data_IF_153809413759
#
_entry.id   IF_153809413759
#
_cell.length_a   1.000
_cell.length_b   1.000
_cell.length_c   1.000
_cell.angle_alpha   90.00
_cell.angle_beta   90.00
_cell.angle_gamma   90.00
#
_symmetry.space_group_name_H-M   'P 1'
#
loop_
_entity.id
_entity.type
_entity.pdbx_description
1 polymer ?
#
# COMPACT_ATOMS: atom_id res chain seq x y z
N UNK A 1 -11.75 6.81 17.22
CA UNK A 1 -12.05 5.56 16.74
C UNK A 1 -10.44 4.61 15.89
N UNK A 2 -10.03 4.32 16.39
CA UNK A 2 -8.45 3.75 16.44
C UNK A 2 -8.68 2.66 15.11
N UNK A 3 -7.93 2.30 14.12
CA UNK A 3 -7.80 1.42 13.34
C UNK A 3 -6.24 0.96 13.19
N UNK A 4 -5.79 -0.26 13.40
CA UNK A 4 -4.33 -0.61 13.49
C UNK A 4 -4.24 -2.57 12.51
N UNK A 5 -3.35 -2.30 11.60
CA UNK A 5 -3.39 -3.89 10.92
C UNK A 5 -2.26 -4.28 12.24
N UNK A 6 -2.31 -5.44 12.35
CA UNK A 6 -1.18 -5.95 13.45
C UNK A 6 -0.15 -7.14 12.69
N UNK A 7 -0.69 -8.07 11.96
CA UNK A 7 -0.39 -8.44 11.11
C UNK A 7 -0.89 -9.27 9.99
N UNK A 8 0.14 -9.43 8.92
CA UNK A 8 -0.85 -10.48 7.97
C UNK A 8 -0.08 -11.82 8.00
N UNK A 9 -0.30 -13.09 7.61
CA UNK A 9 -0.17 -14.19 7.70
C UNK A 9 -0.53 -14.83 6.04
N UNK A 10 0.81 -15.61 5.77
CA UNK A 10 0.02 -16.43 4.54
C UNK A 10 0.56 -17.97 4.65
N UNK A 11 -0.11 -18.72 3.95
CA UNK A 11 0.22 -19.81 4.27
C UNK A 11 -0.37 -20.49 2.62
N UNK A 12 1.02 -21.47 1.53
CA UNK A 12 0.51 -21.90 0.72
C UNK A 12 0.19 -21.19 -0.39
N UNK A 13 0.18 -19.60 -0.58
CA UNK A 13 -0.17 -18.72 -1.53
C UNK A 13 1.21 -18.51 -2.87
N UNK A 14 0.31 -19.17 -4.15
CA UNK A 14 1.49 -19.19 -5.39
C UNK A 14 2.88 -19.17 -4.72
N UNK A 15 3.94 -18.24 -5.05
CA UNK A 15 5.25 -18.20 -4.39
C UNK A 15 5.43 -18.51 -2.85
N UNK A 16 4.56 -18.30 -2.22
CA UNK A 16 4.59 -17.59 -0.70
C UNK A 16 4.04 -19.06 0.20
N UNK A 17 5.05 -20.22 0.48
CA UNK A 17 4.93 -20.91 1.42
C UNK A 17 4.28 -21.19 2.84
N UNK A 18 4.98 -19.97 3.61
CA UNK A 18 4.86 -19.78 4.47
C UNK A 18 5.74 -18.34 5.29
N UNK A 19 4.76 -16.98 5.47
CA UNK A 19 5.11 -15.99 5.61
C UNK A 19 4.32 -15.41 6.73
N UNK A 20 4.75 -14.40 7.48
CA UNK A 20 4.32 -13.92 8.45
C UNK A 20 4.62 -12.29 8.99
N UNK A 21 4.15 -11.32 8.35
CA UNK A 21 4.84 -10.18 8.57
C UNK A 21 4.11 -9.38 10.02
N UNK A 22 4.94 -9.12 11.13
CA UNK A 22 4.19 -8.41 12.25
C UNK A 22 4.70 -7.03 12.06
N UNK A 23 3.14 -5.85 12.35
CA UNK A 23 3.61 -4.60 12.21
C UNK A 23 3.46 -4.46 13.15
N UNK A 24 3.72 -4.91 14.83
CA UNK A 24 4.34 -4.63 16.25
C UNK A 24 5.48 -3.93 16.56
N UNK A 25 6.05 -3.24 17.57
CA UNK A 25 7.05 -3.02 18.11
C UNK A 25 7.59 -4.51 19.06
N UNK A 26 8.74 -4.68 19.19
CA UNK A 26 9.00 -5.18 20.56
C UNK A 26 8.79 -5.50 21.80
N UNK A 27 8.04 -3.87 22.17
CA UNK A 27 7.45 -3.50 23.20
C UNK A 27 5.73 -4.45 22.58
N UNK A 28 5.13 -4.37 21.59
CA UNK A 28 4.08 -4.37 21.69
C UNK A 28 2.99 -3.33 21.32
N UNK A 29 3.63 -2.21 20.87
CA UNK A 29 3.41 -0.68 20.49
C UNK A 29 3.04 -1.03 18.52
N UNK A 30 1.88 -0.49 18.21
CA UNK A 30 1.86 -0.59 16.58
C UNK A 30 2.31 0.49 16.18
N UNK A 31 2.72 0.00 15.40
CA UNK A 31 3.58 1.41 13.85
C UNK A 31 2.31 1.31 12.95
N UNK A 32 2.15 2.77 13.33
CA UNK A 32 1.44 3.82 12.52
C UNK A 32 1.50 3.63 10.85
N UNK A 33 2.75 3.49 10.79
CA UNK A 33 2.93 3.74 8.91
C UNK A 33 3.78 2.04 8.99
N UNK A 34 3.26 1.50 7.80
CA UNK A 34 4.63 0.13 7.78
C UNK A 34 4.58 0.36 5.91
N UNK A 35 5.92 -0.14 5.85
CA UNK A 35 6.41 0.37 4.36
C UNK A 35 6.78 -1.67 4.04
N UNK A 36 6.13 -1.97 3.09
CA UNK A 36 6.79 -3.59 3.20
C UNK A 36 7.33 -3.33 1.85
N UNK A 37 8.67 -3.76 1.70
CA UNK A 37 9.74 -4.19 0.48
C UNK A 37 9.93 -5.17 -0.17
N UNK A 38 9.20 -5.36 -1.43
CA UNK A 38 9.14 -6.46 -1.60
C UNK A 38 9.36 -6.83 -3.43
N UNK A 39 10.32 -7.35 -3.76
CA UNK A 39 10.91 -7.62 -5.18
C UNK A 39 9.87 -7.90 -6.11
N UNK A 40 10.05 -7.61 -7.54
CA UNK A 40 8.90 -7.74 -8.32
C UNK A 40 8.59 -9.31 -8.74
N UNK A 41 7.19 -9.29 -9.12
CA UNK A 41 6.79 -11.09 -8.91
C UNK A 41 7.07 -11.47 -7.50
N UNK A 42 7.07 -11.05 -6.27
CA UNK A 42 6.97 -11.67 -5.22
C UNK A 42 5.72 -11.86 -4.14
N UNK A 43 4.50 -11.18 -4.77
CA UNK A 43 2.97 -11.36 -4.36
C UNK A 43 2.28 -9.76 -3.92
N UNK A 44 3.46 -8.49 -4.34
CA UNK A 44 2.31 -7.41 -3.84
C UNK A 44 0.59 -7.09 -4.69
N UNK A 45 0.68 -7.82 -5.66
CA UNK A 45 -0.71 -7.81 -6.19
C UNK A 45 -1.48 -8.87 -5.57
N UNK A 46 -0.79 -9.84 -5.35
CA UNK A 46 -1.32 -10.81 -4.69
C UNK A 46 -2.28 -10.54 -3.29
N UNK A 47 -1.19 -10.22 -2.36
CA UNK A 47 -1.31 -9.20 -1.27
C UNK A 47 -2.65 -8.13 -1.18
N UNK A 48 -2.94 -7.53 -2.45
CA UNK A 48 -3.66 -6.61 -2.75
C UNK A 48 -4.68 -7.23 -2.95
N UNK A 49 -4.98 -8.52 -3.86
CA UNK A 49 -6.23 -8.98 -4.22
C UNK A 49 -6.84 -9.63 -3.29
N UNK A 50 -5.86 -10.74 -2.15
CA UNK A 50 -6.52 -10.97 -0.83
C UNK A 50 -7.43 -9.91 -0.17
N UNK A 51 -6.64 -8.87 0.28
CA UNK A 51 -7.42 -7.80 1.38
C UNK A 51 -8.23 -7.58 0.88
N UNK A 52 -8.60 -7.13 -0.87
CA UNK A 52 -9.76 -6.37 -1.48
C UNK A 52 -10.89 -7.91 -1.07
N UNK A 53 -10.55 -9.12 -1.39
CA UNK A 53 -11.42 -10.07 -1.74
C UNK A 53 -12.15 -10.12 -0.08
N UNK A 54 -11.14 -10.48 0.74
CA UNK A 54 -11.56 -10.80 2.15
C UNK A 54 -12.51 -9.23 2.68
N UNK A 55 -12.24 -8.13 2.32
CA UNK A 55 -12.84 -6.96 3.06
C UNK A 55 -13.96 -6.47 2.05
N UNK A 56 -13.66 -6.20 0.98
CA UNK A 56 -15.13 -5.92 0.49
C UNK A 56 -16.09 -7.17 -0.34
N UNK A 57 -16.01 -7.90 0.49
CA UNK A 57 -16.86 -9.61 -0.01
C UNK A 57 -16.41 -10.30 -0.85
N UNK A 58 -16.07 -9.70 -2.06
CA UNK A 58 -15.87 -10.51 -3.39
C UNK A 58 -15.20 -12.06 -3.05
N UNK A 59 -14.74 -12.03 -2.45
CA UNK A 59 -13.91 -13.41 -1.95
C UNK A 59 -15.10 -14.54 -2.22
N UNK A 60 -16.00 -14.21 -1.47
CA UNK A 60 -17.33 -15.01 -1.64
C UNK A 60 -17.84 -15.64 -2.89
N UNK A 61 -17.55 -14.69 -3.86
CA UNK A 61 -18.02 -14.88 -5.11
C UNK A 61 -16.88 -15.37 -6.24
N UNK A 62 -15.66 -15.77 -5.69
CA UNK A 62 -14.81 -15.92 -6.49
C UNK A 62 -15.10 -17.17 -6.92
N UNK A 63 -14.40 -17.67 -8.60
CA UNK A 63 -14.90 -18.90 -9.35
C UNK A 63 -13.93 -19.87 -9.03
N UNK A 64 -14.08 -21.07 -9.15
CA UNK A 64 -13.18 -21.71 -9.17
C UNK A 64 -11.84 -22.21 -9.69
N UNK A 65 -11.56 -21.34 -11.07
CA UNK A 65 -10.07 -20.79 -11.31
C UNK A 65 -9.80 -19.27 -11.18
N UNK A 66 -10.50 -19.04 -10.12
CA UNK A 66 -9.46 -17.64 -9.35
C UNK A 66 -9.46 -18.32 -8.19
N UNK A 67 -9.57 -19.03 -7.53
CA UNK A 67 -9.15 -19.48 -6.45
C UNK A 67 -7.95 -20.67 -6.46
N UNK A 68 -8.05 -21.58 -7.64
CA UNK A 68 -6.98 -22.12 -8.28
C UNK A 68 -5.25 -21.24 -8.81
N UNK A 69 -5.71 -20.20 -9.14
CA UNK A 69 -4.73 -19.16 -9.62
C UNK A 69 -3.98 -18.55 -8.30
N UNK A 70 -4.02 -19.07 -7.12
CA UNK A 70 -3.24 -18.69 -5.76
C UNK A 70 -2.95 -20.06 -5.11
N UNK A 71 -2.96 -21.16 -6.00
CA UNK A 71 -2.23 -22.63 -5.09
C UNK A 71 -0.81 -22.38 -5.33
N UNK A 72 -0.16 -23.04 -4.91
CA UNK A 72 1.27 -22.23 -4.84
C UNK A 72 1.76 -23.34 -6.31
N UNK A 73 2.83 -22.50 -6.55
CA UNK A 73 3.59 -23.51 -7.81
C UNK A 73 5.24 -24.00 -8.28
N UNK A 74 5.39 -23.87 -6.14
CA UNK A 74 6.73 -24.61 -6.43
C UNK A 74 6.57 -25.44 -5.31
N UNK A 75 5.18 -25.95 -4.68
CA UNK A 75 4.79 -27.28 -3.46
C UNK A 75 3.43 -27.71 -4.02
N UNK A 76 3.24 -28.81 -4.11
CA UNK A 76 1.90 -28.93 -4.19
C UNK A 76 1.56 -29.49 -2.62
N UNK A 77 0.35 -28.00 -2.42
CA UNK A 77 -0.80 -28.28 -1.14
C UNK A 77 -2.24 -28.32 -1.96
N UNK A 78 -3.50 -28.88 -1.38
CA UNK A 78 -4.85 -28.96 -1.67
C UNK A 78 -4.98 -27.76 -1.10
N UNK A 79 -4.84 -27.00 0.11
CA UNK A 79 -5.53 -25.90 0.81
C UNK A 79 -3.80 -24.30 0.60
N UNK A 80 -4.94 -23.22 0.62
CA UNK A 80 -4.07 -22.46 1.57
C UNK A 80 -4.61 -21.40 2.06
N UNK A 81 -4.37 -20.10 3.22
CA UNK A 81 -4.81 -19.37 3.93
C UNK A 81 -4.01 -18.10 3.95
N UNK A 82 -4.76 -17.11 4.00
CA UNK A 82 -4.62 -15.54 4.17
C UNK A 82 -5.08 -14.99 5.30
N UNK A 83 -4.46 -14.85 6.12
CA UNK A 83 -4.57 -14.16 7.18
C UNK A 83 -4.26 -12.30 7.51
N UNK A 84 -5.39 -11.55 8.51
CA UNK A 84 -5.22 -10.52 9.06
C UNK A 84 -5.63 -10.37 10.34
N UNK A 85 -4.33 -9.87 11.04
CA UNK A 85 -5.14 -8.84 12.36
C UNK A 85 -4.97 -8.00 12.79
N UNK A 86 -6.35 -7.42 12.74
CA UNK A 86 -6.74 -5.86 13.23
C UNK A 86 -6.97 -5.68 14.32
N UNK A 87 -6.30 -3.93 15.17
CA UNK A 87 -7.29 -3.99 16.27
C UNK A 87 -8.11 -2.44 15.59
N UNK A 88 -9.30 -3.01 16.61
CA UNK A 88 -10.14 -2.26 16.71
C UNK A 88 -10.24 -1.14 17.83
N UNK A 89 -10.03 -0.62 18.10
CA UNK A 89 -9.93 0.57 19.45
C UNK A 89 -9.20 -0.59 20.72
N UNK A 90 -9.39 -1.45 21.28
CA UNK A 90 -9.06 -2.19 22.36
C UNK A 90 -9.26 -3.95 22.04
N UNK A 91 -10.06 -3.79 21.12
CA UNK A 91 -10.13 -5.30 20.46
C UNK A 91 -9.34 -5.50 19.19
N UNK A 92 -9.30 -7.24 19.76
CA UNK A 92 -8.46 -7.73 18.33
C UNK A 92 -9.00 -8.69 17.38
N UNK A 93 -9.08 -8.51 15.97
CA UNK A 93 -9.87 -9.36 15.32
C UNK A 93 -9.38 -9.97 14.20
N UNK A 94 -9.37 -11.23 14.22
CA UNK A 94 -8.25 -12.11 12.73
C UNK A 94 -9.18 -12.50 11.90
N UNK A 95 -8.72 -12.01 10.65
CA UNK A 95 -10.03 -12.29 9.40
C UNK A 95 -8.96 -13.58 8.67
N UNK A 96 -9.52 -14.51 8.70
CA UNK A 96 -9.34 -15.59 7.33
C UNK A 96 -9.89 -15.44 6.39
N UNK A 97 -9.15 -15.80 4.75
CA UNK A 97 -9.17 -16.41 3.62
C UNK A 97 -9.16 -17.45 3.63
N UNK A 98 -9.53 -18.20 3.70
CA UNK A 98 -9.36 -20.13 3.81
C UNK A 98 -9.80 -20.85 1.97
N UNK A 99 -8.97 -21.34 1.49
CA UNK A 99 -8.93 -21.52 -0.18
C UNK A 99 -8.37 -23.03 -0.03
N UNK A 100 -9.91 -23.77 -0.40
CA UNK A 100 -9.51 -25.63 -1.22
C UNK A 100 -9.50 -25.08 -2.89
N UNK A 101 -8.11 -25.33 -3.13
CA UNK A 101 -7.80 -25.36 -4.58
C UNK A 101 -7.79 -26.72 -4.99
N UNK A 102 -8.20 -27.54 -4.81
CA UNK A 102 -8.68 -29.18 -5.56
C UNK A 102 -10.22 -28.85 -5.67
N UNK A 103 -11.18 -28.13 -4.50
CA UNK A 103 -12.53 -28.17 -5.19
C UNK A 103 -12.75 -26.79 -5.21
N UNK A 104 -11.84 -25.42 -5.53
CA UNK A 104 -11.98 -24.42 -6.41
C UNK A 104 -12.94 -23.74 -5.22
N UNK A 105 -13.04 -23.95 -4.08
CA UNK A 105 -13.97 -23.23 -2.74
C UNK A 105 -12.91 -22.07 -2.00
N UNK A 106 -13.28 -21.36 -1.73
CA UNK A 106 -12.63 -20.17 -0.44
C UNK A 106 -14.10 -19.92 0.41
N UNK A 107 -13.63 -19.73 1.32
CA UNK A 107 -14.43 -19.36 3.04
C UNK A 107 -13.71 -18.34 3.91
N UNK A 108 -14.69 -17.74 4.17
CA UNK A 108 -14.27 -16.30 4.71
C UNK A 108 -14.65 -16.81 6.11
N UNK A 109 -13.26 -16.29 7.47
CA UNK A 109 -14.12 -16.24 8.77
C UNK A 109 -13.23 -15.21 9.63
N UNK A 110 -13.91 -15.38 10.75
CA UNK A 110 -13.68 -14.31 11.58
C UNK A 110 -13.62 -14.80 13.23
N UNK A 111 -12.36 -14.64 13.87
CA UNK A 111 -11.61 -15.04 15.24
C UNK A 111 -11.83 -13.62 16.01
N UNK A 112 -12.96 -13.50 17.30
CA UNK A 112 -12.50 -12.54 17.79
C UNK A 112 -12.30 -13.01 19.42
N UNK A 113 -11.83 -12.68 20.25
CA UNK A 113 -11.76 -13.60 21.59
C UNK A 113 -12.77 -12.89 22.01
N UNK A 114 -13.49 -13.84 23.10
CA UNK A 114 -13.14 -14.94 23.54
C UNK A 114 -13.37 -16.13 22.82
N UNK A 115 -14.21 -15.93 21.73
CA UNK A 115 -15.03 -16.75 20.56
C UNK A 115 -13.67 -17.08 19.71
N UNK A 116 -14.01 -18.55 18.92
CA UNK A 116 -13.36 -19.45 17.92
C UNK A 116 -13.89 -18.82 17.02
N UNK A 117 -13.43 -19.76 15.88
CA UNK A 117 -13.57 -18.85 14.51
C UNK A 117 -14.95 -19.43 14.13
N UNK A 118 -15.69 -18.02 13.27
CA UNK A 118 -17.07 -17.95 12.89
C UNK A 118 -16.86 -17.66 11.20
N UNK A 119 -17.74 -18.31 10.93
CA UNK A 119 -18.42 -18.29 9.60
C UNK A 119 -18.48 -16.65 8.75
N UNK A 120 -17.73 -16.14 7.86
CA UNK A 120 -18.10 -14.71 7.35
C UNK A 120 -16.91 -13.75 7.85
N UNK A 121 -17.22 -12.69 7.48
CA UNK A 121 -16.83 -11.24 7.60
C UNK A 121 -17.57 -10.74 8.38
N UNK A 122 -17.09 -10.76 9.80
CA UNK A 122 -17.52 -9.88 11.27
C UNK A 122 -17.30 -8.86 11.35
N UNK A 123 -17.39 -7.50 11.07
CA UNK A 123 -16.84 -6.36 10.89
C UNK A 123 -17.10 -5.50 12.32
N UNK A 124 -16.74 -4.91 13.58
CA UNK A 124 -17.31 -4.46 14.66
C UNK A 124 -18.88 -3.84 14.22
N UNK A 125 -20.14 -3.30 15.00
CA UNK A 125 -20.74 -2.45 14.25
C UNK A 125 -20.36 -0.88 14.26
N UNK A 126 -19.43 -0.34 15.07
CA UNK A 126 -18.85 0.85 15.35
C UNK A 126 -18.11 1.15 13.88
N UNK A 127 -17.65 0.29 13.21
CA UNK A 127 -16.94 0.23 11.67
C UNK A 127 -18.31 -0.38 10.92
N UNK A 128 -19.06 -1.19 10.17
CA UNK A 128 -19.45 -1.63 9.73
C UNK A 128 -20.16 -0.82 8.41
N UNK A 129 -20.88 0.48 9.02
CA UNK A 129 -21.34 1.21 8.11
C UNK A 129 -20.17 2.31 6.85
N UNK A 130 -18.81 2.21 7.91
CA UNK A 130 -17.67 2.86 7.52
C UNK A 130 -17.14 2.14 6.10
N UNK A 131 -16.75 0.60 6.61
CA UNK A 131 -16.06 -0.26 5.90
C UNK A 131 -16.93 -1.24 4.95
N UNK A 132 -17.22 -0.80 4.07
CA UNK A 132 -18.30 -1.01 2.80
C UNK A 132 -17.00 -1.19 2.15
N UNK A 133 -17.82 -2.29 0.69
CA UNK A 133 -17.14 -3.00 -0.07
C UNK A 133 -16.46 -1.56 -1.08
N UNK A 134 -17.41 -0.33 -0.89
CA UNK A 134 -16.99 1.18 -2.28
C UNK A 134 -15.73 1.62 -1.07
N UNK A 135 -15.74 1.90 0.22
CA UNK A 135 -14.26 2.22 0.79
C UNK A 135 -13.00 1.04 0.60
N UNK A 136 -13.58 -0.19 0.47
CA UNK A 136 -12.34 -0.83 0.47
C UNK A 136 -11.68 -0.81 -0.67
N UNK A 137 -12.63 -0.88 -1.86
CA UNK A 137 -11.64 -0.10 -3.15
C UNK A 137 -11.49 1.01 -3.54
N UNK A 138 -12.00 2.08 -2.26
CA UNK A 138 -11.37 3.48 -2.78
C UNK A 138 -9.76 3.65 -1.64
N UNK A 139 -9.46 2.62 -0.46
CA UNK A 139 -8.06 2.75 0.05
C UNK A 139 -7.04 1.57 0.20
N UNK A 140 -8.24 0.36 -0.73
CA UNK A 140 -7.09 -0.27 -1.06
C UNK A 140 -7.06 -0.52 -2.04
N UNK A 141 -5.76 -0.17 -3.15
CA UNK A 141 -5.44 0.28 -4.47
C UNK A 141 -3.89 -0.05 -4.86
N UNK A 142 -3.60 -0.73 -5.67
CA UNK A 142 -2.19 -0.70 -6.15
C UNK A 142 -1.64 0.78 -6.71
N UNK A 143 -0.65 0.19 -6.94
CA UNK A 143 0.26 1.41 -8.07
C UNK A 143 -0.63 2.02 -9.14
N UNK A 144 -1.05 1.53 -10.25
CA UNK A 144 -1.58 1.56 -10.94
C UNK A 144 -2.97 2.32 -11.24
N UNK A 145 -3.48 2.20 -10.38
CA UNK A 145 -5.28 2.77 -9.90
C UNK A 145 -4.69 4.20 -9.43
N UNK A 146 -3.75 3.67 -8.30
CA UNK A 146 -3.32 5.05 -7.61
C UNK A 146 -2.86 6.41 -8.72
N UNK A 147 -1.82 6.05 -9.56
CA UNK A 147 -1.60 6.70 -10.65
C UNK A 147 -3.17 7.50 -11.14
N UNK A 148 -3.78 6.73 -11.35
CA UNK A 148 -5.07 7.23 -11.97
C UNK A 148 -5.92 8.16 -10.91
N UNK A 149 -6.17 7.35 -9.82
CA UNK A 149 -6.81 8.47 -8.89
C UNK A 149 -5.63 9.83 -8.69
N UNK A 150 -4.84 10.22 -8.68
CA UNK A 150 -3.94 11.23 -8.83
C UNK A 150 -3.80 11.94 -10.01
N UNK A 151 -4.36 11.81 -11.20
CA UNK A 151 -4.72 12.51 -12.19
C UNK A 151 -5.67 13.21 -11.81
N UNK A 152 -4.92 14.76 -12.43
CA UNK A 152 -6.11 15.93 -11.82
C UNK A 152 -7.29 15.82 -12.72
N UNK A 153 -7.34 15.04 -13.99
CA UNK A 153 -8.64 15.41 -15.16
C UNK A 153 -9.59 14.29 -14.06
N UNK A 154 -9.39 13.34 -13.40
CA UNK A 154 -10.38 12.67 -12.61
C UNK A 154 -10.75 12.71 -10.99
N UNK A 155 -12.16 12.98 -11.54
CA UNK A 155 -13.54 13.58 -10.19
C UNK A 155 -13.13 12.72 -9.06
N UNK A 156 -11.91 11.57 -9.14
CA UNK A 156 -12.24 10.63 -8.23
C UNK A 156 -11.86 10.93 -6.89
N UNK A 157 -10.87 11.98 -6.41
CA UNK A 157 -10.21 12.69 -5.34
C UNK A 157 -11.35 13.66 -4.63
N UNK A 158 -12.65 14.16 -5.46
CA UNK A 158 -13.99 14.88 -4.54
C UNK A 158 -14.66 13.92 -5.00
N UNK A 159 -14.72 13.04 -5.14
CA UNK A 159 -15.96 11.59 -4.82
C UNK A 159 -15.39 10.59 -3.04
N UNK A 160 -14.42 10.95 -3.43
CA UNK A 160 -13.59 9.99 -2.15
C UNK A 160 -14.09 10.97 -0.92
N UNK A 161 -13.79 12.49 -1.51
CA UNK A 161 -13.74 13.16 -0.35
C UNK A 161 -15.59 13.30 0.39
N UNK A 162 -16.59 13.16 -0.88
CA UNK A 162 -17.76 13.21 -0.67
C UNK A 162 -18.00 11.97 0.24
N UNK A 163 -17.82 10.62 -0.53
CA UNK A 163 -18.17 9.40 0.60
C UNK A 163 -17.76 9.40 1.94
N UNK A 164 -16.03 9.96 2.03
CA UNK A 164 -16.00 10.23 3.66
C UNK A 164 -16.61 11.06 4.35
N UNK A 165 -16.84 11.92 4.02
CA UNK A 165 -17.66 12.92 4.78
C UNK A 165 -19.24 13.00 4.25
N UNK A 166 -19.53 11.62 4.17
CA UNK A 166 -21.24 11.29 3.83
C UNK A 166 -21.60 12.65 2.63
N UNK A 167 -21.16 13.16 1.98
CA UNK A 167 -21.71 14.62 1.72
C UNK A 167 -22.87 14.61 1.05
N UNK A 168 -22.84 12.96 0.18
CA UNK A 168 -23.99 12.61 -0.27
C UNK A 168 -25.02 12.59 0.34
N UNK A 169 -25.34 11.70 1.31
CA UNK A 169 -26.35 11.52 2.28
C UNK A 169 -26.69 12.99 2.92
N UNK A 170 -25.73 13.72 3.25
CA UNK A 170 -26.46 15.48 3.43
C UNK A 170 -26.96 16.02 1.93
N UNK A 171 -26.44 15.94 1.29
CA UNK A 171 -27.48 16.84 -0.11
C UNK A 171 -28.52 16.27 -0.42
N UNK A 172 -29.30 14.51 0.12
CA UNK A 172 -30.82 14.27 0.27
C UNK A 172 -31.37 13.87 1.82
N UNK A 173 -30.76 14.52 2.67
CA UNK A 173 -31.21 15.53 3.72
C UNK A 173 -31.85 16.07 3.64
N UNK A 174 -31.21 17.20 2.69
CA UNK A 174 -31.59 18.25 2.13
C UNK A 174 -32.38 18.48 1.32
N UNK A 175 -32.28 17.92 0.46
CA UNK A 175 -33.59 17.64 -0.54
C UNK A 175 -34.95 16.92 -0.28
N UNK A 176 -34.41 16.18 0.81
CA UNK A 176 -35.92 15.35 1.27
C UNK A 176 -36.69 16.87 2.58
N UNK A 177 -35.73 17.61 2.72
CA UNK A 177 -36.47 18.94 4.02
C UNK A 177 -37.09 19.72 3.21
N UNK A 178 -36.34 20.33 2.09
CA UNK A 178 -36.74 20.79 0.74
C UNK A 178 -38.35 20.88 0.53
N UNK A 179 -38.29 19.20 0.08
CA UNK A 179 -39.45 18.92 -0.15
C UNK A 179 -40.87 18.67 0.92
N UNK A 180 -40.51 18.16 1.99
CA UNK A 180 -41.13 18.45 2.94
C UNK A 180 -41.44 20.09 3.12
N UNK A 181 -40.61 21.08 3.28
CA UNK A 181 -40.79 22.52 2.87
C UNK A 181 -42.30 22.71 2.32
N UNK A 182 -41.81 22.33 1.26
CA UNK A 182 -42.67 23.10 0.03
C UNK A 182 -43.97 22.08 0.33
N UNK A 183 -44.19 21.10 0.56
CA UNK A 183 -45.36 20.30 0.97
C UNK A 183 -46.15 21.27 2.13
N UNK A 184 -45.38 21.51 2.64
CA UNK A 184 -45.87 22.28 4.58
C UNK A 184 -46.65 23.64 3.61
N UNK A 185 -45.64 23.75 3.09
CA UNK A 185 -45.96 25.63 2.39
C UNK A 185 -47.13 25.57 1.67
N UNK A 186 -47.68 24.44 0.95
CA UNK A 186 -48.37 24.25 -0.26
C UNK A 186 -49.71 23.76 0.79
N UNK A 187 -49.63 22.91 1.47
CA UNK A 187 -50.98 22.54 2.52
C UNK A 187 -51.07 23.96 3.65
N UNK A 188 -50.82 25.08 4.15
CA UNK A 188 -50.60 25.96 4.47
C UNK A 188 -51.44 27.28 3.96
N UNK A 189 -50.95 27.31 2.51
CA UNK A 189 -52.07 28.06 1.32
C UNK A 189 -53.27 27.78 1.95
N UNK A 190 -53.46 26.75 2.14
CA UNK A 190 -54.80 26.24 2.68
C UNK A 190 -55.57 26.21 3.89
N UNK A 191 -54.99 26.94 4.82
CA UNK A 191 -54.87 26.77 5.98
C UNK A 191 -54.26 27.82 6.53
N UNK A 192 -54.69 28.64 7.74
CA UNK A 192 -53.38 29.82 8.08
C UNK A 192 -53.94 29.24 9.74
N UNK A 193 -52.13 28.83 9.85
CA UNK A 193 -51.75 29.22 11.00
C UNK A 193 -50.10 29.78 11.37
N UNK A 194 -49.96 30.87 11.39
CA UNK A 194 -48.91 31.93 11.39
C UNK A 194 -47.85 31.14 12.68
N UNK A 195 -47.65 30.34 13.45
CA UNK A 195 -46.75 30.23 14.58
C UNK A 195 -45.65 28.95 14.37
N UNK A 196 -46.69 27.92 13.31
CA UNK A 196 -45.96 26.67 12.84
C UNK A 196 -44.73 27.73 11.50
N UNK A 197 -45.42 28.04 10.73
CA UNK A 197 -44.51 29.20 9.90
C UNK A 197 -43.24 30.14 10.06
N UNK A 198 -43.43 30.29 11.53
CA UNK A 198 -42.39 31.36 11.97
C UNK A 198 -40.80 30.07 12.23
N UNK A 199 -41.02 29.21 13.17
CA UNK A 199 -40.40 27.86 13.61
C UNK A 199 -39.87 27.06 12.61
N UNK A 200 -40.42 27.33 11.18
CA UNK A 200 -39.61 26.43 10.04
C UNK A 200 -38.97 27.32 9.15
N UNK A 201 -39.07 28.56 9.43
CA UNK A 201 -38.60 29.91 8.77
C UNK A 201 -37.13 29.75 9.59
N UNK A 202 -37.72 29.67 11.27
CA UNK A 202 -36.10 29.86 12.16
C UNK A 202 -35.12 28.86 11.76
N UNK A 203 -35.76 27.18 11.55
CA UNK A 203 -35.45 26.13 11.37
C UNK A 203 -34.29 26.77 9.90
N UNK A 204 -34.66 26.50 8.50
CA UNK A 204 -34.64 26.73 7.39
C UNK A 204 -33.23 28.02 7.39
N UNK A 205 -33.59 28.87 8.52
CA UNK A 205 -32.25 29.88 8.64
C UNK A 205 -31.49 29.34 9.38
N UNK A 206 -31.08 28.41 10.21
CA UNK A 206 -30.26 27.97 10.87
C UNK A 206 -29.60 27.06 10.30
N UNK A 207 -29.91 26.13 9.03
CA UNK A 207 -29.84 25.19 8.10
C UNK A 207 -28.89 25.79 7.16
N UNK A 208 -29.28 27.43 6.46
CA UNK A 208 -28.42 27.79 5.69
C UNK A 208 -27.27 28.34 6.46
N UNK A 209 -27.63 29.14 7.88
CA UNK A 209 -25.73 29.23 8.21
C UNK A 209 -24.99 28.34 8.70
N UNK A 210 -25.65 27.05 9.10
CA UNK A 210 -24.52 26.05 8.92
C UNK A 210 -24.04 25.31 7.50
N UNK A 211 -25.07 25.66 6.96
CA UNK A 211 -24.72 25.31 5.12
C UNK A 211 -23.54 26.43 4.52
N UNK A 212 -23.63 27.42 5.11
CA UNK A 212 -22.37 28.66 4.86
C UNK A 212 -21.18 28.00 5.11
N UNK A 213 -22.04 27.81 6.58
CA UNK A 213 -20.24 27.51 7.35
C UNK A 213 -19.69 26.60 7.16
N UNK A 214 -19.86 25.40 6.72
CA UNK A 214 -19.45 24.30 5.47
C UNK A 214 -19.29 24.31 4.52
N UNK A 215 -19.76 25.15 3.67
CA UNK A 215 -19.29 25.80 2.16
C UNK A 215 -17.86 26.90 2.77
N UNK A 216 -17.81 27.70 3.50
CA UNK A 216 -16.45 28.31 3.68
C UNK A 216 -15.54 27.21 4.16
N UNK A 217 -15.94 26.56 5.06
CA UNK A 217 -14.70 25.76 5.19
C UNK A 217 -14.35 24.39 4.04
N UNK A 218 -15.04 24.01 3.41
CA UNK A 218 -14.38 23.53 2.00
C UNK A 218 -13.91 24.38 1.48
N UNK A 219 -14.11 25.74 1.24
CA UNK A 219 -13.33 26.49 0.02
C UNK A 219 -11.69 26.85 1.08
N UNK A 220 -12.26 26.57 2.49
CA UNK A 220 -10.34 26.37 3.19
C UNK A 220 -9.67 25.39 2.82
N UNK A 221 -10.53 24.24 2.78
CA UNK A 221 -9.78 22.86 2.51
C UNK A 221 -9.07 22.84 0.80
N UNK A 222 -9.78 23.64 0.44
CA UNK A 222 -9.44 23.39 -1.19
C UNK A 222 -8.15 24.25 -1.19
N UNK A 223 -7.97 25.44 -0.51
CA UNK A 223 -7.24 26.30 -0.65
C UNK A 223 -5.50 25.53 -0.05
N UNK A 224 -5.95 24.93 1.18
CA UNK A 224 -4.89 24.19 1.65
C UNK A 224 -4.85 23.31 0.50
N UNK A 225 -5.28 22.11 0.40
CA UNK A 225 -5.09 21.00 -0.92
C UNK A 225 -4.35 21.50 -2.11
N UNK A 226 -4.64 23.09 -2.44
CA UNK A 226 -3.74 23.54 -4.07
C UNK A 226 -2.75 23.90 -3.22
N UNK A 227 -2.51 24.46 -2.21
CA UNK A 227 -1.21 24.76 -1.27
C UNK A 227 -0.23 23.32 -1.41
N UNK A 228 -0.60 22.74 -0.75
CA UNK A 228 0.01 20.98 -0.55
C UNK A 228 0.24 20.09 -2.02
N UNK A 229 -0.89 20.81 -2.90
CA UNK A 229 -0.06 20.26 -4.38
C UNK A 229 0.89 21.07 -5.40
N UNK A 230 0.93 21.81 -5.07
CA UNK A 230 2.18 23.16 -5.66
C UNK A 230 3.79 22.57 -4.73
N UNK A 231 3.07 22.31 -3.20
CA UNK A 231 4.63 21.90 -2.60
C UNK A 231 5.18 20.35 -2.83
N UNK A 232 3.66 19.73 -3.43
CA UNK A 232 4.16 18.32 -4.09
C UNK A 232 4.63 18.36 -5.66
N UNK A 233 4.01 19.42 -6.04
CA UNK A 233 5.23 19.03 -7.32
C UNK A 233 6.50 19.86 -7.16
N UNK A 234 7.03 20.75 -6.57
CA UNK A 234 8.32 20.80 -6.03
C UNK A 234 9.02 20.14 -5.60
N UNK A 235 8.56 19.15 -4.68
CA UNK A 235 9.26 17.96 -3.89
C UNK A 235 9.78 17.00 -5.38
N UNK A 236 9.03 16.85 -6.16
CA UNK A 236 8.98 16.41 -6.96
C UNK A 236 9.94 16.61 -8.33
N UNK A 237 10.50 17.61 -8.58
CA UNK A 237 11.69 18.74 -9.33
C UNK A 237 12.64 18.13 -8.48
N UNK A 238 12.90 18.42 -7.22
CA UNK A 238 13.81 18.10 -6.43
C UNK A 238 14.44 16.82 -6.65
N UNK A 239 13.16 15.59 -6.36
CA UNK A 239 13.39 14.32 -6.53
C UNK A 239 13.94 13.96 -7.86
N UNK A 240 13.76 14.42 -9.16
CA UNK A 240 13.79 14.27 -10.32
C UNK A 240 15.55 14.71 -10.56
N UNK A 241 15.84 15.83 -9.64
CA UNK A 241 16.74 16.52 -9.66
C UNK A 241 18.13 15.65 -8.67
N UNK A 242 17.91 15.17 -7.79
CA UNK A 242 18.54 14.31 -7.20
C UNK A 242 18.64 13.28 -7.79
N UNK A 243 17.52 12.49 -8.23
CA UNK A 243 17.56 11.10 -9.17
C UNK A 243 18.91 11.09 -10.29
N UNK A 244 18.84 12.08 -10.52
CA UNK A 244 19.94 12.57 -12.25
C UNK A 244 21.15 12.91 -11.17
N UNK A 245 21.21 13.53 -10.49
CA UNK A 245 22.34 13.44 -9.77
C UNK A 245 23.38 11.96 -9.76
N UNK A 246 22.06 11.56 -8.88
CA UNK A 246 22.63 10.11 -8.74
C UNK A 246 22.54 8.86 -10.01
N UNK A 247 22.03 9.11 -10.64
CA UNK A 247 22.55 8.40 -12.38
C UNK A 247 24.00 8.46 -12.65
N UNK A 248 24.21 10.13 -12.65
CA UNK A 248 25.71 10.71 -12.72
C UNK A 248 26.97 10.18 -11.78
N UNK A 249 26.58 9.86 -10.86
CA UNK A 249 27.78 9.52 -9.50
C UNK A 249 27.64 7.66 -9.58
N UNK A 250 27.30 7.16 -10.06
CA UNK A 250 26.71 6.01 -10.50
C UNK A 250 27.68 5.38 -11.75
N UNK A 251 27.26 6.51 -12.78
CA UNK A 251 27.78 6.16 -13.66
C UNK A 251 29.44 6.60 -13.67
N UNK A 252 29.87 7.46 -12.57
CA UNK A 252 31.71 7.71 -12.28
C UNK A 252 31.66 6.97 -11.79
N UNK A 253 31.11 6.31 -10.59
CA UNK A 253 31.74 4.54 -9.74
C UNK A 253 31.92 3.92 -10.56
N UNK A 254 31.06 3.44 -12.41
CA UNK A 254 31.07 2.75 -13.19
C UNK A 254 32.30 2.42 -13.87
N UNK A 255 32.89 3.74 -13.95
CA UNK A 255 34.13 3.81 -15.00
C UNK A 255 34.97 4.00 -13.74
N UNK A 256 35.11 4.64 -12.58
CA UNK A 256 36.06 4.37 -12.25
C UNK A 256 36.71 2.83 -11.40
N UNK A 257 35.50 1.60 -11.65
CA UNK A 257 35.67 0.09 -11.38
C UNK A 257 36.00 -0.55 -12.48
N UNK A 258 35.80 -0.11 -13.94
CA UNK A 258 36.77 -0.16 -15.23
C UNK A 258 37.90 0.09 -15.64
N UNK A 259 38.07 1.40 -14.91
CA UNK A 259 39.87 1.72 -15.26
C UNK A 259 40.54 0.99 -13.54
N UNK A 260 40.07 0.57 -12.68
CA UNK A 260 40.47 -0.47 -11.24
C UNK A 260 41.11 -1.32 -11.93
N UNK A 261 39.53 -2.52 -12.90
CA UNK A 261 39.89 -3.41 -13.42
C UNK A 261 40.71 -3.57 -14.59
N UNK A 262 41.17 -2.45 -15.68
CA UNK A 262 41.88 -2.63 -16.23
C UNK A 262 43.79 -2.36 -15.80
N UNK A 263 43.47 -1.65 -14.71
CA UNK A 263 44.92 -1.22 -13.84
C UNK A 263 45.33 -2.22 -13.48
N UNK A 264 44.33 -2.94 -12.75
CA UNK A 264 44.89 -4.54 -11.85
C UNK A 264 45.16 -5.49 -13.24
N UNK A 265 44.88 -5.33 -14.45
CA UNK A 265 45.09 -6.71 -15.59
C UNK A 265 46.55 -6.24 -16.36
N UNK A 266 46.50 -4.65 -16.16
CA UNK A 266 47.89 -4.36 -16.70
C UNK A 266 49.08 -4.51 -15.47
N UNK A 267 48.90 -4.22 -14.00
CA UNK A 267 49.38 -5.36 -13.39
C UNK A 267 50.04 -6.65 -13.28
N UNK A 268 48.82 -7.50 -13.11
CA UNK A 268 49.17 -8.76 -13.29
C UNK A 268 49.95 -8.96 -14.72
N UNK A 269 49.57 -8.42 -15.58
CA UNK A 269 50.75 -8.62 -17.18
C UNK A 269 51.89 -8.41 -16.40
N UNK A 270 52.44 -7.55 -16.07
CA UNK A 270 53.55 -7.31 -15.59
C UNK A 270 54.28 -7.98 -14.33
N UNK A 271 53.65 -8.26 -13.78
CA UNK A 271 54.15 -9.44 -12.56
C UNK A 271 54.48 -10.90 -13.19
N UNK A 272 53.52 -11.28 -14.30
CA UNK A 272 53.82 -12.59 -15.38
C UNK A 272 54.55 -12.50 -16.05
N UNK A 273 55.31 -10.88 -16.64
CA UNK A 273 56.56 -10.84 -17.31
C UNK A 273 57.69 -10.88 -16.11
N UNK A 274 57.51 -10.05 -15.51
CA UNK A 274 58.67 -10.11 -14.40
C UNK A 274 58.78 -11.71 -14.39
N UNK A 275 57.91 -12.34 -13.61
CA UNK A 275 58.22 -13.80 -13.07
C UNK A 275 58.89 -14.47 -14.61
N UNK A 276 58.26 -14.19 -15.64
CA UNK A 276 59.15 -15.06 -16.73
C UNK A 276 60.56 -14.96 -17.32
N UNK A 277 61.00 -13.34 -16.86
CA UNK A 277 62.65 -13.12 -16.70
C UNK A 277 63.09 -13.61 -15.73
N UNK A 278 62.55 -13.73 -14.60
CA UNK A 278 62.91 -14.48 -13.52
C UNK A 278 63.44 -16.14 -13.30
N UNK A 279 62.14 -16.48 -14.23
CA UNK A 279 62.32 -18.01 -14.65
C UNK A 279 63.25 -18.06 -15.98
N UNK A 280 64.05 -16.99 -16.79
CA UNK A 280 64.42 -17.44 -17.96
C UNK A 280 65.92 -17.71 -17.63
N UNK A 281 66.62 -19.11 -18.74
CA UNK A 281 67.66 -19.60 -18.46
C UNK A 281 69.07 -18.72 -18.56
N UNK A 282 69.10 -17.64 -18.40
CA UNK A 282 70.02 -16.39 -17.90
C UNK A 282 70.25 -16.38 -16.57
N UNK A 283 69.38 -16.30 -15.82
CA UNK A 283 69.33 -16.22 -13.97
C UNK A 283 70.12 -17.85 -13.65
N UNK A 284 70.13 -19.05 -14.66
CA UNK A 284 70.60 -19.94 -13.78
C UNK A 284 72.33 -19.91 -14.42
N UNK A 285 72.56 -19.35 -15.77
CA UNK A 285 73.99 -19.26 -15.54
C UNK A 285 74.50 -18.74 -14.88
N UNK A 286 74.40 -17.26 -14.09
CA UNK A 286 74.97 -16.57 -13.24
C UNK A 286 74.94 -17.11 -11.73
N UNK A 287 73.84 -18.13 -10.90
CA UNK A 287 74.24 -18.81 -10.25
C UNK A 287 75.00 -19.80 -10.42
N UNK A 288 75.09 -20.79 -11.42
CA UNK A 288 76.55 -21.48 -11.75
C UNK A 288 77.47 -21.32 -11.92
N UNK A 289 77.86 -19.38 -12.34
CA UNK A 289 79.50 -18.79 -12.30
C UNK A 289 79.68 -18.76 -11.27
N UNK A 290 78.43 -18.14 -10.26
CA UNK A 290 79.01 -17.98 -8.53
C UNK A 290 79.07 -19.46 -7.72
N UNK A 291 78.23 -19.99 -7.86
CA UNK A 291 78.56 -22.07 -7.61
C UNK A 291 80.36 -22.22 -7.96
N UNK A 292 81.16 -21.93 -9.09
CA UNK A 292 81.75 -22.26 -9.67
C UNK A 292 83.19 -21.89 -9.04
N UNK A 293 82.55 -20.37 -9.13
CA UNK A 293 83.95 -19.05 -7.72
C UNK A 293 83.71 -19.53 -6.59
N UNK A 294 82.82 -20.55 -6.01
CA UNK A 294 83.16 -20.41 -4.52
C UNK A 294 83.83 -22.39 -4.40
N UNK A 295 84.12 -22.63 -5.47
CA UNK A 295 84.42 -24.43 -5.39
C UNK A 295 86.20 -24.03 -5.97
N UNK A 296 86.68 -23.21 -6.00
CA UNK A 296 88.52 -22.92 -6.17
C UNK A 296 89.12 -21.87 -4.80
N UNK A 297 88.30 -22.27 -4.02
CA UNK A 297 88.88 -21.65 -2.07
C UNK A 297 89.20 -22.58 -1.46
#
# INVERSE_FOLDING_TARGET
MKMAILELEYKNIRKITALKLPFTKADGSVISNNFIMMANGTGKTTTMELIKGLFDGTAAGWTASKVRSFAPTLTEADTGEFSITVKFDDRQYKYFLSMNYKDGTVQVETSAPPKGREAGLRLPESIRGIFTPEFVRRFVFDGEQAAKSMDSSSNEADETIRYLYRLDELDEILAANQRILTEIQNAEGKRGTSSSLSNLRTRQSDIDAIRAKLRARCEKLREEIAAFEAEKVEKEKQRQELDKSYEKLNQEKNDILKEQQKNRGEIDVKITSILGIIKSPRSEEHTSELQSLHSIS
#
